data_IF_658927908738
#
_entry.id   IF_658927908738
#
_cell.length_a   1.000
_cell.length_b   1.000
_cell.length_c   1.000
_cell.angle_alpha   90.00
_cell.angle_beta   90.00
_cell.angle_gamma   90.00
#
_symmetry.space_group_name_H-M   'P 1'
#
loop_
_entity.id
_entity.type
_entity.pdbx_description
1 polymer ?
#
# COMPACT_ATOMS: atom_id res chain seq x y z
N UNK A 1 10.45 1.38 31.50
CA UNK A 1 11.11 1.02 30.43
C UNK A 1 10.61 -0.45 30.01
N UNK A 2 10.07 -0.70 28.76
CA UNK A 2 9.88 -2.17 28.17
C UNK A 2 11.04 -2.96 27.62
N UNK A 3 10.40 -4.03 28.56
CA UNK A 3 12.00 -5.18 27.80
C UNK A 3 12.41 -4.95 26.13
N UNK A 4 13.77 -4.45 26.20
CA UNK A 4 14.51 -4.54 24.97
C UNK A 4 14.55 -5.48 23.82
N UNK A 5 14.04 -6.64 24.45
CA UNK A 5 14.70 -8.29 24.00
C UNK A 5 13.24 -8.57 22.89
N UNK A 6 12.04 -7.68 23.13
CA UNK A 6 10.86 -8.35 22.80
C UNK A 6 10.60 -7.65 21.02
N UNK A 7 11.57 -5.96 21.24
CA UNK A 7 11.10 -5.53 20.05
C UNK A 7 12.33 -5.96 18.98
N UNK A 8 13.76 -6.77 19.30
CA UNK A 8 14.43 -7.19 18.05
C UNK A 8 13.38 -8.00 17.15
N UNK A 9 13.16 -8.75 17.44
CA UNK A 9 12.01 -10.05 17.02
C UNK A 9 11.24 -9.41 15.73
N UNK A 10 10.90 -7.91 15.92
CA UNK A 10 10.24 -7.40 15.02
C UNK A 10 10.60 -6.67 13.87
N UNK A 11 11.72 -6.21 14.14
CA UNK A 11 12.61 -5.74 12.95
C UNK A 11 13.05 -6.54 11.84
N UNK A 12 12.75 -5.95 10.28
CA UNK A 12 12.44 -6.53 9.09
C UNK A 12 14.20 -5.86 8.73
N UNK A 13 14.80 -7.01 7.86
CA UNK A 13 16.12 -6.66 7.86
C UNK A 13 16.53 -5.13 6.42
N UNK A 14 15.33 -5.25 5.87
CA UNK A 14 15.30 -3.85 4.92
C UNK A 14 15.10 -2.69 5.18
N UNK A 15 15.41 -1.35 4.69
CA UNK A 15 14.96 0.01 4.39
C UNK A 15 13.43 0.13 4.10
N UNK A 16 12.49 0.64 4.69
CA UNK A 16 11.44 0.80 4.45
C UNK A 16 11.29 1.33 2.65
N UNK A 17 11.98 2.31 2.28
CA UNK A 17 11.99 2.73 0.44
C UNK A 17 12.50 1.84 0.20
N UNK A 18 13.41 0.59 0.52
CA UNK A 18 13.57 -0.56 -0.39
C UNK A 18 12.35 -1.57 -0.10
N UNK A 19 11.66 -1.98 0.70
CA UNK A 19 10.17 -2.52 0.66
C UNK A 19 9.61 -1.56 -0.53
N UNK A 20 9.08 -0.53 -0.38
CA UNK A 20 8.16 0.45 -1.41
C UNK A 20 8.54 0.35 -2.44
N UNK A 21 9.99 0.30 -2.85
CA UNK A 21 10.45 -0.64 -3.85
C UNK A 21 10.10 -2.09 -5.09
N UNK A 22 10.39 -3.19 -3.55
CA UNK A 22 9.84 -4.37 -3.76
C UNK A 22 8.27 -3.98 -3.81
N UNK A 23 7.92 -3.62 -3.77
CA UNK A 23 6.25 -3.52 -3.80
C UNK A 23 5.85 -2.64 -5.55
N UNK A 24 6.68 -1.93 -5.79
CA UNK A 24 6.98 -1.31 -6.69
C UNK A 24 7.31 -1.78 -8.15
N UNK A 25 7.68 -2.80 -7.66
CA UNK A 25 8.66 -3.91 -8.83
C UNK A 25 7.62 -4.95 -9.28
N UNK A 26 7.49 -5.77 -8.03
CA UNK A 26 6.78 -7.26 -8.10
C UNK A 26 5.25 -7.43 -7.34
N UNK A 27 4.88 -6.40 -7.29
CA UNK A 27 3.48 -6.17 -7.27
C UNK A 27 3.59 -6.79 -5.15
N UNK A 28 4.35 -7.55 -5.09
CA UNK A 28 4.17 -8.68 -3.79
C UNK A 28 5.48 -9.10 -3.28
N UNK A 29 5.44 -9.40 -1.46
CA UNK A 29 6.74 -9.48 -1.43
C UNK A 29 6.94 -11.40 -1.42
N UNK A 30 8.30 -11.50 -2.23
CA UNK A 30 7.82 -12.61 -3.20
C UNK A 30 8.82 -13.54 -2.13
N UNK A 31 9.92 -12.29 -1.57
CA UNK A 31 11.01 -13.20 -0.48
C UNK A 31 11.03 -12.82 0.58
N UNK A 32 10.65 -13.75 1.45
CA UNK A 32 10.07 -13.49 3.14
C UNK A 32 11.28 -13.58 4.07
N UNK A 33 12.37 -13.54 3.92
CA UNK A 33 13.76 -13.48 4.54
C UNK A 33 13.42 -11.25 4.49
N UNK A 34 12.81 -10.85 3.33
CA UNK A 34 12.76 -9.48 3.36
C UNK A 34 12.05 -8.36 4.42
N UNK A 35 11.18 -9.30 4.95
CA UNK A 35 10.74 -8.92 6.34
C UNK A 35 10.50 -9.78 7.72
N UNK A 36 11.80 -10.41 7.29
CA UNK A 36 12.13 -11.56 8.27
C UNK A 36 10.83 -12.82 9.02
N UNK A 37 10.62 -13.02 7.95
CA UNK A 37 9.88 -14.61 7.71
C UNK A 37 10.58 -15.21 6.84
N UNK A 38 10.67 -16.44 7.09
CA UNK A 38 11.56 -17.91 6.92
C UNK A 38 10.13 -18.03 5.26
N UNK A 39 9.18 -18.34 5.57
CA UNK A 39 7.86 -18.39 4.65
C UNK A 39 6.98 -17.56 4.37
N UNK A 40 6.33 -17.77 3.75
CA UNK A 40 4.61 -16.72 3.47
C UNK A 40 3.49 -18.29 3.55
N UNK A 41 3.69 -19.46 4.79
CA UNK A 41 2.51 -20.11 4.75
C UNK A 41 2.02 -19.55 6.41
N UNK A 42 0.73 -20.04 6.38
CA UNK A 42 0.00 -19.71 7.65
C UNK A 42 0.33 -20.09 8.74
N UNK A 43 0.85 -21.16 8.96
CA UNK A 43 2.13 -21.92 10.05
C UNK A 43 2.90 -20.78 10.46
N UNK A 44 4.07 -20.38 9.52
CA UNK A 44 4.95 -19.79 9.90
C UNK A 44 4.43 -18.31 10.42
N UNK A 45 3.40 -17.71 9.20
CA UNK A 45 2.93 -16.21 9.84
C UNK A 45 2.63 -16.39 11.34
N UNK A 46 1.32 -17.67 11.66
CA UNK A 46 1.22 -17.67 13.46
C UNK A 46 1.97 -17.85 14.17
N UNK A 47 3.49 -18.45 13.88
CA UNK A 47 5.03 -18.70 15.09
C UNK A 47 5.34 -17.15 14.93
N UNK A 48 5.35 -16.84 13.84
CA UNK A 48 5.85 -15.52 14.05
C UNK A 48 5.19 -14.30 14.15
N UNK A 49 3.88 -14.39 14.74
CA UNK A 49 3.02 -13.53 16.07
C UNK A 49 2.24 -12.60 15.24
N UNK A 50 1.75 -13.25 13.96
CA UNK A 50 1.20 -12.47 12.95
C UNK A 50 -0.51 -12.98 13.31
N UNK A 51 -1.49 -11.63 13.87
CA UNK A 51 -3.07 -12.09 13.80
C UNK A 51 -4.04 -12.53 12.96
N UNK A 52 -4.60 -13.60 13.21
CA UNK A 52 -5.55 -14.02 11.92
C UNK A 52 -6.67 -13.11 11.60
N UNK A 53 -7.56 -12.71 10.93
CA UNK A 53 -8.42 -12.37 10.96
C UNK A 53 -9.29 -13.06 10.11
N UNK A 54 -10.12 -13.59 9.98
CA UNK A 54 -11.33 -14.61 8.81
C UNK A 54 -12.21 -13.73 8.40
N UNK A 55 -12.47 -13.67 7.16
CA UNK A 55 -13.45 -12.98 6.34
C UNK A 55 -13.84 -13.69 4.80
N UNK A 56 -13.75 -12.55 4.06
CA UNK A 56 -13.65 -13.05 2.74
C UNK A 56 -12.34 -14.31 2.40
N UNK A 57 -11.35 -13.34 2.56
CA UNK A 57 -10.36 -13.56 2.74
C UNK A 57 -9.85 -13.82 4.12
N UNK A 58 -8.66 -14.74 4.50
CA UNK A 58 -7.97 -14.80 5.38
C UNK A 58 -6.92 -13.61 5.53
N UNK A 59 -7.06 -12.63 6.26
CA UNK A 59 -5.98 -11.73 6.55
C UNK A 59 -5.30 -12.40 7.90
N UNK A 60 -3.35 -12.09 7.77
CA UNK A 60 -3.19 -12.65 8.91
C UNK A 60 -2.51 -11.26 8.61
N UNK A 61 -2.04 -10.37 9.76
CA UNK A 61 -1.12 -9.19 10.08
C UNK A 61 -0.39 -8.86 11.40
N UNK A 62 0.54 -8.47 11.36
CA UNK A 62 1.63 -8.08 12.73
C UNK A 62 2.21 -6.53 12.61
N UNK A 63 2.44 -5.95 13.65
CA UNK A 63 2.96 -4.60 13.56
C UNK A 63 4.71 -5.35 13.35
N UNK A 64 5.11 -4.59 12.61
CA UNK A 64 6.88 -4.46 12.06
C UNK A 64 7.55 -3.22 12.11
N UNK A 65 8.89 -3.48 11.97
CA UNK A 65 9.56 -2.06 12.33
C UNK A 65 10.77 -1.74 11.15
N UNK A 66 10.48 -1.23 10.72
CA UNK A 66 11.16 -1.24 9.11
C UNK A 66 12.25 0.29 9.93
N UNK A 67 13.47 -0.10 9.25
CA UNK A 67 14.79 1.33 9.17
C UNK A 67 14.15 2.10 7.95
N UNK A 68 15.05 3.84 9.09
CA UNK A 68 14.83 4.78 7.71
C UNK A 68 16.13 5.93 8.30
N UNK A 69 17.32 5.37 7.62
CA UNK A 69 18.54 5.96 8.10
C UNK A 69 18.78 5.20 10.03
N UNK A 70 18.67 6.18 10.65
CA UNK A 70 18.45 6.41 12.03
C UNK A 70 17.44 6.39 13.11
N UNK A 71 16.16 6.23 11.68
CA UNK A 71 14.90 6.36 12.25
C UNK A 71 13.90 5.06 12.27
N UNK A 72 12.96 4.84 13.08
CA UNK A 72 12.24 3.33 12.63
C UNK A 72 10.88 3.84 12.38
N UNK A 73 10.45 3.30 11.71
CA UNK A 73 8.85 3.46 10.84
C UNK A 73 8.61 2.19 11.28
N UNK A 74 7.65 2.44 11.93
CA UNK A 74 6.65 1.09 12.56
C UNK A 74 5.45 0.99 11.26
N UNK A 75 5.13 0.06 10.97
CA UNK A 75 4.28 -1.01 9.80
C UNK A 75 3.07 -1.79 10.31
N UNK A 76 2.32 -1.71 9.85
CA UNK A 76 1.11 -3.32 10.18
C UNK A 76 1.80 -4.09 8.81
N UNK A 77 2.00 -5.09 8.92
CA UNK A 77 2.35 -6.09 7.48
C UNK A 77 1.35 -7.01 7.14
N UNK A 78 0.89 -7.04 6.11
CA UNK A 78 -0.35 -7.60 5.78
C UNK A 78 -0.44 -8.50 4.71
N UNK A 79 -1.01 -9.85 4.88
CA UNK A 79 -1.06 -11.15 4.27
C UNK A 79 -2.50 -11.18 3.89
N UNK A 80 -2.94 -12.11 2.73
CA UNK A 80 -4.20 -11.90 2.27
C UNK A 80 -4.24 -13.87 1.44
N UNK A 81 -4.90 -14.56 2.19
CA UNK A 81 -4.92 -15.69 1.74
C UNK A 81 -6.38 -16.29 1.57
N UNK A 82 -6.65 -17.11 -0.08
CA UNK A 82 -7.69 -17.74 -0.79
C UNK A 82 -7.06 -19.16 -0.37
N UNK A 83 -7.55 -20.22 -0.85
CA UNK A 83 -7.37 -21.86 -0.46
C UNK A 83 -6.79 -22.03 -1.08
N UNK A 84 -5.81 -21.25 -2.23
CA UNK A 84 -4.88 -21.49 -3.08
C UNK A 84 -3.22 -21.25 -2.16
N UNK A 85 -3.61 -20.34 -1.58
CA UNK A 85 -2.32 -19.38 -1.09
C UNK A 85 -2.54 -18.76 -0.54
N UNK A 86 -1.31 -17.49 -0.35
CA UNK A 86 -1.37 -16.29 -0.24
C UNK A 86 -1.23 -15.30 -2.01
N UNK A 87 -2.28 -14.60 -2.00
CA UNK A 87 -2.70 -14.19 -2.82
C UNK A 87 -2.21 -12.50 -2.83
N UNK A 88 -2.04 -11.78 -1.91
CA UNK A 88 -2.13 -10.61 -2.02
C UNK A 88 -0.94 -10.22 -0.27
N UNK A 89 -0.52 -8.98 -0.68
CA UNK A 89 0.32 -8.35 0.34
C UNK A 89 -0.15 -6.73 0.57
N UNK A 90 0.24 -6.47 2.09
CA UNK A 90 0.35 -4.98 2.09
C UNK A 90 1.04 -4.69 3.38
N UNK A 91 1.28 -3.27 3.19
CA UNK A 91 1.38 -2.63 4.45
C UNK A 91 1.34 -1.43 4.49
N UNK A 92 0.85 -1.06 5.95
CA UNK A 92 0.20 0.18 6.30
C UNK A 92 1.39 1.05 7.14
N UNK A 93 1.46 2.07 6.75
CA UNK A 93 2.73 2.52 7.87
C UNK A 93 1.76 3.73 8.56
N UNK A 94 2.11 3.44 9.69
CA UNK A 94 1.51 4.20 11.37
C UNK A 94 2.01 6.22 10.72
N UNK A 95 3.00 6.06 10.31
CA UNK A 95 3.15 7.35 9.60
C UNK A 95 4.96 7.56 9.65
N UNK A 96 5.20 8.06 8.41
CA UNK A 96 7.11 8.20 8.54
C UNK A 96 8.17 8.41 7.15
N UNK A 97 7.08 8.48 6.21
CA UNK A 97 7.65 8.72 4.91
C UNK A 97 6.59 9.85 4.28
N UNK A 98 7.32 10.69 3.16
CA UNK A 98 6.90 11.78 2.82
C UNK A 98 6.25 11.25 1.49
N UNK A 99 4.94 11.23 0.97
CA UNK A 99 4.77 11.10 -0.52
C UNK A 99 5.79 11.77 -1.49
N UNK A 100 5.98 12.64 -1.14
CA UNK A 100 7.19 13.47 -2.58
C UNK A 100 8.56 12.72 -2.11
N UNK A 101 9.32 12.28 -1.28
CA UNK A 101 10.00 11.55 -1.28
C UNK A 101 9.88 10.00 -1.58
N UNK A 102 8.83 9.25 -0.94
CA UNK A 102 8.60 7.90 -1.62
C UNK A 102 8.32 8.32 -4.05
N UNK A 103 7.92 9.43 -3.79
CA UNK A 103 7.75 9.22 -5.47
C UNK A 103 8.91 9.94 -6.11
N UNK A 104 10.06 10.52 -5.48
CA UNK A 104 11.47 10.89 -5.63
C UNK A 104 11.93 9.49 -6.03
N UNK A 105 12.17 8.91 -4.99
CA UNK A 105 12.78 7.78 -4.58
C UNK A 105 12.81 6.78 -6.55
N UNK A 106 10.94 6.34 -6.88
CA UNK A 106 10.61 5.88 -7.83
C UNK A 106 11.11 6.22 -8.71
N UNK A 107 11.14 7.95 -8.85
CA UNK A 107 11.58 8.34 -10.38
C UNK A 107 13.01 8.00 -10.74
N UNK A 108 13.99 8.19 -9.24
CA UNK A 108 15.53 8.06 -9.61
C UNK A 108 15.83 6.47 -9.80
N UNK A 109 14.95 5.85 -9.35
CA UNK A 109 15.12 4.15 -9.67
C UNK A 109 14.76 4.07 -11.11
N UNK A 110 15.95 3.84 -12.12
CA UNK A 110 15.78 3.29 -13.55
C UNK A 110 14.67 2.60 -13.59
N UNK A 111 14.22 1.11 -13.61
CA UNK A 111 13.37 0.30 -13.72
C UNK A 111 12.02 0.80 -13.45
N UNK A 112 11.70 2.05 -12.59
CA UNK A 112 10.78 2.28 -12.18
C UNK A 112 10.20 3.62 -12.69
N UNK A 113 11.32 4.37 -12.91
CA UNK A 113 11.03 5.90 -13.89
C UNK A 113 10.17 5.83 -15.43
N UNK A 114 10.27 5.14 -15.39
CA UNK A 114 8.81 4.70 -16.92
C UNK A 114 7.58 4.31 -16.89
N UNK A 115 7.40 3.95 -15.06
CA UNK A 115 5.98 3.33 -14.97
C UNK A 115 5.16 3.99 -15.16
N UNK A 116 3.93 3.66 -15.49
CA UNK A 116 2.38 4.57 -15.81
C UNK A 116 1.91 4.51 -14.88
N UNK A 117 1.57 5.74 -13.55
CA UNK A 117 0.06 5.22 -12.94
C UNK A 117 -0.45 6.55 -13.19
N UNK A 118 -1.73 6.41 -12.55
CA UNK A 118 -2.68 6.84 -12.08
C UNK A 118 -3.33 7.46 -10.82
N UNK A 119 -3.79 8.92 -10.76
CA UNK A 119 -3.76 9.32 -9.38
C UNK A 119 -4.98 9.32 -8.88
N UNK A 120 -5.69 9.41 -7.92
CA UNK A 120 -6.93 9.84 -7.49
C UNK A 120 -7.00 10.26 -5.88
N UNK A 121 -7.89 11.34 -6.29
CA UNK A 121 -8.04 12.16 -4.59
C UNK A 121 -9.32 12.29 -4.37
N UNK A 122 -9.51 12.35 -2.99
CA UNK A 122 -10.95 12.61 -2.65
C UNK A 122 -11.05 14.03 -2.93
N UNK A 123 -12.84 14.21 -2.61
CA UNK A 123 -12.85 15.99 -2.78
C UNK A 123 -12.30 16.72 -2.06
N UNK A 124 -12.10 16.74 -0.69
CA UNK A 124 -11.43 17.41 0.53
C UNK A 124 -10.14 17.88 0.18
N UNK A 125 -9.17 17.23 -0.76
CA UNK A 125 -7.70 16.71 -1.08
C UNK A 125 -6.83 16.51 0.29
N UNK A 126 -8.01 15.75 1.22
CA UNK A 126 -7.06 15.67 2.25
C UNK A 126 -6.39 13.83 2.30
N UNK A 127 -6.74 12.81 1.65
CA UNK A 127 -6.38 12.02 1.02
C UNK A 127 -6.83 11.27 -0.40
N UNK A 128 -5.92 10.35 -0.90
CA UNK A 128 -5.94 9.83 -2.39
C UNK A 128 -4.98 8.69 -2.07
N UNK A 129 -4.98 8.37 -3.67
CA UNK A 129 -4.39 6.72 -4.10
C UNK A 129 -3.80 6.87 -5.73
N UNK A 130 -2.38 6.46 -5.30
CA UNK A 130 -2.05 5.75 -7.13
C UNK A 130 -2.07 4.47 -6.86
N UNK A 131 -2.74 4.34 -8.52
CA UNK A 131 -3.00 3.08 -8.97
C UNK A 131 -1.61 3.11 -9.96
N UNK A 132 -0.85 2.00 -9.64
CA UNK A 132 0.40 1.43 -10.89
C UNK A 132 0.03 0.79 -11.63
N UNK A 133 0.75 0.58 -12.74
CA UNK A 133 0.33 -0.73 -13.67
C UNK A 133 0.74 -2.14 -13.44
N UNK A 134 0.96 -1.96 -12.42
CA UNK A 134 0.94 -3.90 -11.76
C UNK A 134 0.26 -3.84 -10.68
N UNK A 135 -0.59 -3.47 -10.60
CA UNK A 135 -2.20 -3.99 -9.63
C UNK A 135 -1.43 -3.52 -8.11
N UNK A 136 -1.02 -2.70 -7.95
CA UNK A 136 0.00 -1.90 -6.81
C UNK A 136 -1.14 -0.19 -6.42
N UNK A 137 -1.48 -0.51 -5.26
CA UNK A 137 -2.12 0.64 -5.14
C UNK A 137 -1.49 1.95 -3.70
N UNK A 138 -1.14 3.05 -3.76
CA UNK A 138 -0.24 3.54 -2.63
C UNK A 138 -1.28 4.59 -2.42
N UNK A 139 -1.60 4.30 -1.04
CA UNK A 139 -2.53 5.38 -0.42
C UNK A 139 -2.03 6.42 0.37
N UNK A 140 -2.27 7.79 0.76
CA UNK A 140 -1.95 8.62 0.71
C UNK A 140 -2.68 9.76 1.99
N UNK A 141 -1.86 10.47 2.62
CA UNK A 141 -2.82 11.27 2.99
C UNK A 141 -2.29 12.28 3.91
N UNK A 142 -2.86 13.72 3.89
CA UNK A 142 -2.76 15.16 4.80
C UNK A 142 -2.99 14.97 6.27
N UNK A 143 -1.81 14.88 7.44
CA UNK A 143 -2.34 14.94 8.43
C UNK A 143 -2.77 16.08 9.07
N UNK A 144 -3.59 16.53 9.55
CA UNK A 144 -4.14 17.87 10.60
C UNK A 144 -3.44 18.83 10.87
N UNK A 145 -3.32 19.82 9.99
CA UNK A 145 -2.62 20.51 10.64
C UNK A 145 -0.78 20.62 9.60
N UNK A 146 -0.82 19.43 9.10
CA UNK A 146 0.42 19.41 7.91
C UNK A 146 0.23 20.14 6.71
N UNK A 147 1.24 20.20 5.95
CA UNK A 147 1.09 21.16 4.36
C UNK A 147 1.22 20.06 3.42
N UNK A 148 2.09 18.52 3.77
CA UNK A 148 2.51 17.30 3.22
C UNK A 148 1.57 16.23 3.54
N UNK A 149 1.61 15.49 2.27
CA UNK A 149 1.11 14.27 2.06
C UNK A 149 2.04 13.23 2.45
N UNK A 150 1.51 12.19 3.36
CA UNK A 150 2.34 10.90 3.79
C UNK A 150 1.74 10.20 3.30
N UNK A 151 2.99 8.59 2.95
CA UNK A 151 2.19 7.71 2.39
C UNK A 151 1.62 7.04 3.94
N UNK A 152 0.24 6.28 3.35
CA UNK A 152 -0.27 5.43 4.44
C UNK A 152 -0.29 4.00 4.68
N UNK A 153 -0.08 3.38 3.61
CA UNK A 153 0.17 2.34 2.82
C UNK A 153 0.32 1.88 1.43
N UNK A 154 0.94 0.54 1.31
CA UNK A 154 0.71 0.29 -0.12
C UNK A 154 0.21 -1.32 -0.07
N UNK A 155 -0.64 -1.87 -0.84
CA UNK A 155 -1.61 -2.67 -1.01
C UNK A 155 -1.32 -3.40 -2.52
N UNK A 156 -0.82 -4.55 -2.71
CA UNK A 156 -0.21 -5.42 -4.04
C UNK A 156 -1.01 -6.46 -4.16
N UNK A 157 -1.31 -6.84 -5.75
CA UNK A 157 -1.72 -7.51 -6.09
C UNK A 157 -3.39 -7.65 -6.07
N UNK A 158 -3.98 -6.12 -5.62
CA UNK A 158 -5.34 -5.50 -5.16
C UNK A 158 -6.32 -6.13 -6.25
N UNK A 159 -6.03 -6.23 -7.54
CA UNK A 159 -6.82 -6.85 -8.67
C UNK A 159 -7.10 -8.36 -8.34
N UNK A 160 -6.30 -9.23 -7.90
CA UNK A 160 -6.24 -10.85 -7.60
C UNK A 160 -7.39 -10.82 -6.39
N UNK A 161 -6.66 -10.26 -5.51
CA UNK A 161 -7.60 -10.37 -4.05
C UNK A 161 -9.14 -10.21 -4.64
N UNK A 162 -9.45 -9.28 -5.64
CA UNK A 162 -10.75 -8.62 -5.88
C UNK A 162 -11.29 -9.93 -6.89
N UNK A 163 -10.37 -10.97 -7.55
CA UNK A 163 -10.99 -11.89 -8.92
C UNK A 163 -12.06 -12.82 -8.05
N UNK A 164 -11.85 -13.49 -6.85
CA UNK A 164 -12.91 -14.25 -6.41
C UNK A 164 -14.23 -13.80 -5.72
N UNK A 165 -13.88 -12.46 -5.31
CA UNK A 165 -15.45 -12.07 -5.40
C UNK A 165 -16.03 -11.65 -5.93
N UNK A 166 -17.08 -13.04 -6.62
CA UNK A 166 -18.79 -12.48 -7.38
C UNK A 166 -19.00 -11.12 -6.65
N UNK A 167 -19.00 -10.07 -7.09
CA UNK A 167 -20.25 -9.13 -6.53
C UNK A 167 -19.59 -8.08 -5.56
N UNK A 168 -18.78 -8.32 -5.18
CA UNK A 168 -18.53 -7.20 -4.45
C UNK A 168 -16.51 -6.59 -3.95
N UNK A 169 -16.56 -5.96 -4.83
CA UNK A 169 -15.79 -4.62 -4.83
C UNK A 169 -16.01 -3.82 -3.54
N UNK A 170 -15.61 -3.92 -2.42
CA UNK A 170 -16.67 -3.33 -0.83
C UNK A 170 -16.34 -3.77 -0.04
N UNK A 171 -14.78 -4.86 -0.31
CA UNK A 171 -14.60 -5.46 1.22
C UNK A 171 -12.98 -5.56 1.54
N UNK A 172 -12.27 -4.88 0.72
CA UNK A 172 -10.81 -4.28 0.60
C UNK A 172 -10.66 -2.62 0.49
N UNK A 173 -10.01 -2.12 1.12
CA UNK A 173 -10.59 -0.44 1.07
C UNK A 173 -9.52 -0.03 -0.31
N UNK A 174 -10.09 -0.41 -1.20
CA UNK A 174 -10.00 0.50 -2.66
C UNK A 174 -11.21 0.10 -3.09
N UNK A 175 -12.44 -0.49 -3.02
CA UNK A 175 -13.64 -0.60 -3.28
C UNK A 175 -14.30 0.73 -2.80
N UNK A 176 -14.34 0.92 -1.04
CA UNK A 176 -14.56 2.27 -0.88
C UNK A 176 -14.27 3.05 -1.43
N UNK A 177 -13.46 3.50 -1.90
CA UNK A 177 -12.77 4.60 -2.26
C UNK A 177 -13.02 4.54 -3.59
N UNK A 178 -13.69 3.98 -4.43
CA UNK A 178 -13.93 3.59 -6.00
C UNK A 178 -15.52 3.73 -6.14
N UNK A 179 -16.28 3.31 -4.90
CA UNK A 179 -17.34 3.39 -5.20
C UNK A 179 -18.58 4.71 -5.05
N UNK A 180 -17.61 6.09 -5.03
CA UNK A 180 -19.08 7.32 -5.37
C UNK A 180 -18.24 8.33 -5.49
N UNK A 181 -17.99 9.13 -6.49
CA UNK A 181 -17.54 10.37 -6.84
C UNK A 181 -16.15 10.79 -7.84
N UNK A 182 -16.14 9.36 -9.02
CA UNK A 182 -15.49 10.05 -9.98
C UNK A 182 -15.62 10.57 -11.07
N UNK A 183 -16.80 10.36 -11.20
CA UNK A 183 -17.47 10.76 -13.06
C UNK A 183 -18.24 12.06 -13.25
N UNK A 184 -18.68 12.38 -11.91
CA UNK A 184 -20.26 13.42 -11.87
C UNK A 184 -18.93 14.60 -12.11
N UNK A 185 -17.70 14.49 -10.99
CA UNK A 185 -16.96 16.11 -10.71
C UNK A 185 -15.66 16.25 -11.81
N UNK A 186 -15.77 15.51 -12.95
CA UNK A 186 -14.92 15.70 -13.99
C UNK A 186 -15.86 16.42 -14.65
N UNK A 187 -16.89 16.25 -15.08
CA UNK A 187 -17.72 17.32 -15.76
C UNK A 187 -17.87 18.78 -15.37
N UNK A 188 -18.07 18.86 -13.17
CA UNK A 188 -18.13 20.50 -12.62
C UNK A 188 -16.97 20.90 -12.90
N UNK A 189 -15.45 20.19 -12.95
CA UNK A 189 -14.59 21.22 -12.80
C UNK A 189 -13.91 21.56 -14.23
N UNK A 190 -14.33 20.48 -15.76
CA UNK A 190 -14.14 21.07 -16.76
C UNK A 190 -14.57 22.87 -17.56
N UNK A 191 -15.09 23.25 -16.40
CA UNK A 191 -16.26 24.82 -16.73
C UNK A 191 -15.40 26.28 -16.37
N UNK A 192 -14.36 25.62 -15.40
CA UNK A 192 -13.43 26.88 -15.02
C UNK A 192 -11.73 26.23 -14.83
N UNK A 193 -10.96 26.98 -16.11
CA UNK A 193 -9.96 26.92 -16.32
C UNK A 193 -8.76 26.52 -15.49
N UNK A 194 -8.37 25.21 -16.17
CA UNK A 194 -7.08 24.62 -16.20
C UNK A 194 -6.81 23.53 -17.59
N UNK A 195 -5.88 23.34 -18.38
CA UNK A 195 -6.65 22.38 -19.26
C UNK A 195 -5.69 20.97 -18.57
N UNK A 196 -6.11 20.10 -17.74
CA UNK A 196 -5.31 18.84 -17.32
C UNK A 196 -5.41 17.78 -18.72
N UNK A 197 -4.89 18.59 -19.73
CA UNK A 197 -5.16 17.59 -21.00
C UNK A 197 -4.11 16.51 -21.08
N UNK A 198 -3.44 15.90 -20.36
CA UNK A 198 -2.61 14.66 -19.87
C UNK A 198 -1.88 13.33 -19.05
N UNK A 199 -2.55 13.77 -18.09
CA UNK A 199 -2.21 12.72 -16.89
C UNK A 199 -3.36 11.79 -16.57
N UNK A 200 -4.36 11.87 -16.89
CA UNK A 200 -5.76 11.16 -16.08
C UNK A 200 -5.99 10.03 -17.17
N UNK A 201 -6.21 9.13 -16.80
CA UNK A 201 -6.66 7.97 -18.16
C UNK A 201 -8.43 8.12 -17.65
N UNK A 202 -8.90 8.23 -18.53
CA UNK A 202 -10.66 7.94 -18.52
C UNK A 202 -10.74 6.72 -18.72
N UNK A 203 -11.35 5.73 -17.85
CA UNK A 203 -12.06 4.32 -18.14
C UNK A 203 -13.16 4.61 -18.48
N UNK A 204 -14.16 4.07 -19.40
CA UNK A 204 -15.85 4.47 -19.48
C UNK A 204 -16.35 3.37 -19.44
#
# INVERSE_FOLDING_TARGET
>A
MPNGSRISNFYCPIDIHKLMLIYMESGQISNPNLVGLESIDKETLEQSGFEMVKGALTKYSSQRYFKRGDRVVECDLKFYFDSSGCIASGVELSRGVRLSTALKVIRETPELSRRKFDVFLCENMADGAILFDNDVVMRFGIKRGDKNYFVLGIDGQVLRASKDGRNNVNSISVGSIFKKTAIEMLEVMSRKSVPLKKVVRFIR
#
